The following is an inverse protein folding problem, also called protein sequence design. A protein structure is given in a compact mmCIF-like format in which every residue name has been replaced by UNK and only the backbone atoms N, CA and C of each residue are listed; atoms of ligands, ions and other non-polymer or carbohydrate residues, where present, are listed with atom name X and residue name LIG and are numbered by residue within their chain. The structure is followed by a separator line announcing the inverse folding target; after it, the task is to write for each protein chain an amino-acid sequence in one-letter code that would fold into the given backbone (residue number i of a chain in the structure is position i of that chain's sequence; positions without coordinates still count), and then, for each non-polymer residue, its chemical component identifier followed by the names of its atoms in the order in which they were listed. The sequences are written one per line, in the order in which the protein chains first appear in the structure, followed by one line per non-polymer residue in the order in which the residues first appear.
data_IF_418476099605
#
_entry.id   IF_418476099605
#
_cell.length_a   1.000
_cell.length_b   1.000
_cell.length_c   1.000
_cell.angle_alpha   90.00
_cell.angle_beta   90.00
_cell.angle_gamma   90.00
#
_symmetry.space_group_name_H-M   'P 1'
#
loop_
_entity.id
_entity.type
_entity.pdbx_description
1 polymer ?
#
# COMPACT_ATOMS: atom_id res chain seq x y z
N UNK A 1 -7.57 47.83 -21.72
CA UNK A 1 -8.89 46.83 -21.01
C UNK A 1 -8.97 45.38 -21.93
N UNK A 2 -8.27 45.41 -22.94
CA UNK A 2 -7.93 44.10 -24.05
C UNK A 2 -6.80 43.23 -23.53
N UNK A 3 -5.87 44.36 -23.53
CA UNK A 3 -4.28 43.57 -23.16
C UNK A 3 -4.64 43.38 -21.40
N UNK A 4 -5.50 43.86 -20.57
CA UNK A 4 -5.59 42.99 -19.32
C UNK A 4 -6.43 41.97 -19.53
N UNK A 5 -7.55 42.37 -20.10
CA UNK A 5 -8.29 40.39 -19.98
C UNK A 5 -7.60 39.82 -20.92
N UNK A 6 -6.94 39.85 -21.49
CA UNK A 6 -5.59 38.62 -22.26
C UNK A 6 -4.90 38.24 -20.94
N UNK A 7 -4.49 39.21 -20.53
CA UNK A 7 -3.33 38.70 -19.38
C UNK A 7 -3.60 38.04 -18.38
N UNK A 8 -4.99 37.99 -18.01
CA UNK A 8 -5.69 37.56 -16.97
C UNK A 8 -6.06 36.20 -17.51
N UNK A 9 -6.27 35.81 -18.54
CA UNK A 9 -7.05 34.80 -19.44
C UNK A 9 -5.63 33.70 -19.14
N UNK A 10 -4.79 33.96 -20.11
CA UNK A 10 -3.03 33.74 -19.83
C UNK A 10 -2.44 33.19 -18.60
N UNK A 11 -2.70 34.09 -17.58
CA UNK A 11 -1.73 33.84 -16.11
C UNK A 11 -2.71 33.05 -15.38
N UNK A 12 -4.12 32.69 -15.43
CA UNK A 12 -5.33 31.87 -15.49
C UNK A 12 -4.89 30.20 -15.98
N UNK A 13 -4.31 30.30 -17.07
CA UNK A 13 -3.96 29.41 -17.82
C UNK A 13 -3.10 28.09 -17.21
N UNK A 14 -1.78 29.35 -17.06
CA UNK A 14 -0.77 29.14 -16.66
C UNK A 14 -0.91 28.07 -15.08
N UNK A 15 -1.26 29.13 -14.50
CA UNK A 15 -1.71 28.85 -13.00
C UNK A 15 -2.23 27.21 -13.18
N UNK A 16 -3.27 27.58 -13.96
CA UNK A 16 -4.12 25.93 -13.97
C UNK A 16 -3.44 24.81 -14.11
N UNK A 17 -2.46 24.84 -15.25
CA UNK A 17 -1.44 23.78 -15.58
C UNK A 17 -0.59 23.49 -14.60
N UNK A 18 -0.36 25.14 -13.75
CA UNK A 18 1.05 24.63 -12.59
C UNK A 18 0.34 24.08 -11.64
N UNK A 19 -1.43 24.08 -10.91
CA UNK A 19 -1.96 23.66 -10.00
C UNK A 19 -1.84 21.74 -10.44
N UNK A 20 -2.29 21.80 -11.90
CA UNK A 20 -2.30 20.23 -12.33
C UNK A 20 -0.79 19.47 -12.27
N UNK A 21 0.44 20.18 -11.92
CA UNK A 21 1.47 19.80 -12.37
C UNK A 21 1.99 19.27 -10.84
N UNK A 22 1.49 20.51 -9.75
CA UNK A 22 1.86 20.02 -8.20
C UNK A 22 0.84 19.18 -7.84
N UNK A 23 -0.43 18.95 -8.46
CA UNK A 23 -1.25 17.76 -8.00
C UNK A 23 -0.46 16.35 -8.41
N UNK A 24 -0.02 16.84 -9.75
CA UNK A 24 0.06 15.35 -10.32
C UNK A 24 1.59 14.70 -9.68
N UNK A 25 2.27 15.75 -8.88
CA UNK A 25 3.63 15.35 -7.93
C UNK A 25 3.64 15.41 -6.69
N UNK A 26 2.60 15.62 -6.10
CA UNK A 26 2.03 15.25 -5.07
C UNK A 26 0.89 14.08 -5.06
N UNK A 27 0.56 13.98 -5.80
CA UNK A 27 -0.09 12.35 -6.05
C UNK A 27 0.66 11.20 -5.37
N UNK A 28 1.81 11.38 -5.79
CA UNK A 28 2.51 9.98 -5.46
C UNK A 28 3.10 9.89 -4.26
N UNK A 29 3.00 11.29 -3.26
CA UNK A 29 3.32 11.47 -1.62
C UNK A 29 2.31 11.37 -1.05
N UNK A 30 1.18 11.72 -1.67
CA UNK A 30 0.01 11.95 -1.14
C UNK A 30 -1.14 10.54 -0.45
N UNK A 31 -0.56 9.45 -1.21
CA UNK A 31 -0.91 8.27 -0.97
C UNK A 31 -1.03 8.16 0.79
N UNK A 32 0.19 7.77 1.02
CA UNK A 32 0.32 7.51 2.12
C UNK A 32 -0.48 8.54 3.52
N UNK A 33 -0.15 10.15 3.40
CA UNK A 33 -0.34 11.25 3.90
C UNK A 33 -1.86 11.26 4.32
N UNK A 34 -2.70 10.71 2.78
CA UNK A 34 -4.08 10.97 3.27
C UNK A 34 -4.68 9.72 3.76
N UNK A 35 -4.35 8.32 3.91
CA UNK A 35 -4.13 7.02 4.61
C UNK A 35 -3.93 7.50 6.04
N UNK A 36 -3.20 8.06 6.70
CA UNK A 36 -2.82 8.61 8.02
C UNK A 36 -4.11 9.57 8.23
N UNK A 37 -4.50 10.49 7.26
CA UNK A 37 -5.73 11.05 8.00
C UNK A 37 -6.33 10.57 7.91
N UNK A 38 -6.75 9.41 7.33
CA UNK A 38 -8.12 8.54 7.11
C UNK A 38 -8.44 7.67 8.46
N UNK A 39 -6.96 7.13 8.86
CA UNK A 39 -6.86 6.41 10.19
C UNK A 39 -7.07 7.34 11.36
N UNK A 40 -6.97 8.50 11.37
CA UNK A 40 -7.48 9.56 12.20
C UNK A 40 -8.98 9.93 12.26
N UNK A 41 -9.54 10.00 10.83
CA UNK A 41 -10.80 10.12 10.43
C UNK A 41 -11.49 8.80 11.57
N UNK A 42 -11.08 7.42 11.30
CA UNK A 42 -11.09 6.35 11.68
C UNK A 42 -11.56 6.11 13.19
N UNK A 43 -10.51 7.00 13.84
CA UNK A 43 -10.34 7.03 15.52
C UNK A 43 -11.33 7.80 15.79
N UNK A 44 -11.69 9.14 15.46
CA UNK A 44 -12.81 9.98 15.57
C UNK A 44 -14.04 9.18 15.44
N UNK A 45 -14.33 8.21 14.62
CA UNK A 45 -15.49 8.11 14.73
C UNK A 45 -15.83 6.56 15.41
N UNK A 46 -14.46 5.71 15.56
CA UNK A 46 -14.74 4.54 16.84
C UNK A 46 -15.03 5.41 17.65
N UNK A 47 -14.57 6.39 18.03
CA UNK A 47 -14.52 7.06 19.73
C UNK A 47 -16.04 7.45 19.97
N UNK A 48 -16.79 8.34 18.65
CA UNK A 48 -18.15 8.12 18.66
C UNK A 48 -19.02 6.97 19.32
N UNK A 49 -18.92 5.75 18.06
CA UNK A 49 -19.47 4.72 18.25
C UNK A 49 -19.27 4.19 20.11
N UNK A 50 -18.16 4.41 20.59
CA UNK A 50 -17.99 4.04 22.01
C UNK A 50 -18.51 4.79 23.18
N UNK A 51 -19.39 6.06 22.70
CA UNK A 51 -20.50 6.59 23.81
C UNK A 51 -19.16 7.82 24.39
N UNK A 52 -17.64 8.39 23.25
CA UNK A 52 -17.05 9.39 23.47
C UNK A 52 -16.10 8.61 24.32
N UNK A 53 -16.14 7.35 24.99
CA UNK A 53 -14.46 6.74 25.48
C UNK A 53 -13.62 6.31 24.10
N UNK A 54 -12.16 7.29 24.56
CA UNK A 54 -11.34 7.37 23.89
C UNK A 54 -10.59 5.36 23.99
N UNK A 55 -9.86 5.32 23.25
CA UNK A 55 -9.59 3.74 22.91
C UNK A 55 -8.46 4.44 23.80
N UNK A 56 -7.48 3.28 24.79
CA UNK A 56 -6.44 3.67 25.56
C UNK A 56 -5.11 4.43 24.40
N UNK A 57 -4.33 5.51 24.78
CA UNK A 57 -3.31 6.05 23.82
C UNK A 57 -2.05 4.79 23.41
N UNK A 58 -2.13 3.88 24.03
CA UNK A 58 -1.17 3.20 23.88
C UNK A 58 -1.73 1.83 22.83
N UNK A 59 -3.07 1.58 22.88
CA UNK A 59 -3.83 0.48 21.95
C UNK A 59 -3.59 1.75 20.31
N UNK A 60 -3.88 3.38 20.40
CA UNK A 60 -4.31 3.85 19.65
C UNK A 60 -2.33 4.30 19.01
N UNK A 61 -1.88 4.31 19.42
CA UNK A 61 0.14 4.72 19.11
C UNK A 61 0.36 3.25 18.31
N UNK A 62 0.10 2.25 19.15
CA UNK A 62 0.25 0.57 18.41
C UNK A 62 -0.19 0.60 16.93
N UNK A 63 -2.10 0.59 16.99
CA UNK A 63 -2.84 0.46 15.93
C UNK A 63 -2.12 1.41 14.78
N UNK A 64 -1.39 2.63 14.77
CA UNK A 64 -0.60 3.60 14.34
C UNK A 64 0.72 2.95 13.85
N UNK A 65 1.58 2.88 14.89
CA UNK A 65 2.55 2.21 14.29
C UNK A 65 2.64 1.27 13.31
N UNK A 66 1.47 0.38 13.42
CA UNK A 66 1.41 -0.90 12.56
C UNK A 66 1.14 -0.84 10.96
N UNK A 67 0.16 0.30 11.13
CA UNK A 67 -0.26 0.83 9.71
C UNK A 67 0.94 1.76 9.11
N UNK A 68 1.79 2.69 9.54
CA UNK A 68 2.57 3.44 9.44
C UNK A 68 4.11 2.25 8.44
N UNK A 69 3.62 1.43 9.41
CA UNK A 69 4.98 0.58 9.14
C UNK A 69 4.33 -0.34 7.66
N UNK A 70 3.13 -0.76 7.83
CA UNK A 70 2.76 -1.31 6.60
C UNK A 70 2.56 -0.12 5.26
N UNK A 71 2.30 1.02 5.34
CA UNK A 71 2.50 1.63 4.16
C UNK A 71 3.42 2.11 3.54
N UNK A 72 4.49 2.07 4.68
CA UNK A 72 5.78 2.05 4.03
C UNK A 72 6.17 1.38 3.15
N UNK A 73 6.21 0.04 3.92
CA UNK A 73 6.87 -1.24 3.26
C UNK A 73 5.89 -1.66 2.05
N UNK A 74 4.69 -1.24 1.92
CA UNK A 74 3.66 -2.01 0.91
C UNK A 74 4.05 -2.05 -0.31
N UNK A 75 5.06 -3.33 -0.86
CA UNK A 75 5.39 -3.21 -2.39
C UNK A 75 4.29 -2.95 -3.59
N UNK A 76 2.73 -3.37 -3.17
CA UNK A 76 1.74 -3.14 -3.85
C UNK A 76 1.16 -1.78 -3.43
N UNK A 77 1.75 -0.63 -3.23
CA UNK A 77 1.09 0.68 -2.86
C UNK A 77 0.80 1.50 -4.14
N UNK A 78 1.55 1.34 -5.30
CA UNK A 78 1.17 1.97 -6.59
C UNK A 78 0.56 0.94 -7.55
N UNK A 79 0.20 -0.30 -7.53
CA UNK A 79 -0.15 -1.12 -8.07
C UNK A 79 -1.77 -1.94 -7.80
N UNK A 80 -2.69 -1.06 -8.19
CA UNK A 80 -4.00 -1.93 -7.60
C UNK A 80 -4.12 -2.89 -8.87
N UNK A 81 -4.61 -4.12 -8.07
CA UNK A 81 -5.29 -5.31 -8.61
C UNK A 81 -5.62 -5.10 -10.46
N UNK A 82 -7.12 -3.92 -9.79
CA UNK A 82 -7.45 -3.70 -11.20
C UNK A 82 -7.36 -2.49 -12.26
N UNK A 83 -5.86 -2.34 -12.39
CA UNK A 83 -5.28 -0.98 -12.71
C UNK A 83 -5.21 -1.44 -14.10
N UNK A 84 -5.68 -0.76 -14.52
CA UNK A 84 -5.96 -0.96 -16.41
C UNK A 84 -4.58 -1.19 -17.11
N UNK A 85 -3.60 -0.35 -16.71
CA UNK A 85 -2.04 -0.27 -16.72
C UNK A 85 -1.50 -1.87 -16.93
N UNK A 86 -1.70 -2.68 -15.67
CA UNK A 86 -1.71 -3.95 -15.45
C UNK A 86 -2.35 -4.92 -16.48
N UNK A 87 -3.55 -4.53 -16.34
CA UNK A 87 -4.37 -5.55 -17.58
C UNK A 87 -3.80 -5.73 -18.67
N UNK A 88 -3.44 -4.14 -19.14
CA UNK A 88 -2.98 -4.43 -20.89
C UNK A 88 -1.31 -4.95 -21.31
N UNK A 89 -0.81 -4.79 -19.99
CA UNK A 89 1.05 -5.34 -20.22
C UNK A 89 0.50 -6.63 -20.83
N UNK A 90 1.44 -7.28 -21.57
CA UNK A 90 2.18 -9.03 -21.74
C UNK A 90 2.13 -9.84 -20.23
N UNK A 91 1.83 -10.95 -20.28
CA UNK A 91 2.17 -11.84 -19.42
C UNK A 91 3.56 -12.26 -18.90
N UNK A 92 4.23 -11.58 -19.75
CA UNK A 92 5.80 -12.17 -19.44
C UNK A 92 6.35 -10.67 -18.88
N UNK A 93 5.82 -9.52 -18.87
CA UNK A 93 6.39 -8.77 -18.76
C UNK A 93 6.15 -8.32 -16.95
N UNK A 94 4.34 -8.57 -16.75
CA UNK A 94 3.88 -8.79 -15.71
C UNK A 94 4.04 -9.75 -14.35
N UNK A 95 4.80 -10.49 -15.07
CA UNK A 95 6.11 -11.80 -14.37
C UNK A 95 6.96 -10.88 -14.00
N UNK A 96 7.55 -10.71 -14.92
CA UNK A 96 8.66 -9.87 -14.00
C UNK A 96 9.02 -8.88 -13.18
N UNK A 97 7.54 -7.95 -13.44
CA UNK A 97 7.42 -6.89 -12.65
C UNK A 97 7.19 -7.45 -11.04
N UNK A 98 6.07 -8.00 -11.00
CA UNK A 98 6.04 -8.98 -9.82
C UNK A 98 6.83 -9.95 -9.09
N UNK A 99 7.23 -10.98 -10.07
CA UNK A 99 7.77 -11.97 -9.47
C UNK A 99 9.65 -12.04 -9.06
N UNK A 100 9.91 -11.07 -10.40
CA UNK A 100 11.62 -10.72 -10.11
C UNK A 100 12.00 -9.66 -9.78
N UNK A 101 11.59 -8.48 -9.80
CA UNK A 101 11.15 -7.30 -9.13
C UNK A 101 10.82 -6.83 -7.97
N UNK A 102 9.55 -7.12 -7.41
CA UNK A 102 8.84 -6.97 -6.45
C UNK A 102 8.94 -7.82 -5.48
N UNK A 103 8.91 -9.12 -5.65
CA UNK A 103 9.08 -10.40 -4.49
C UNK A 103 9.94 -11.37 -4.95
N UNK A 104 10.76 -10.98 -5.61
CA UNK A 104 12.14 -11.68 -5.90
C UNK A 104 12.68 -11.98 -4.92
N UNK A 105 13.07 -11.31 -3.67
CA UNK A 105 13.50 -11.80 -2.55
C UNK A 105 13.23 -12.77 -1.58
N UNK A 106 11.40 -12.46 -1.38
CA UNK A 106 10.49 -13.32 -0.99
C UNK A 106 10.67 -14.63 -1.48
N UNK A 107 10.60 -14.63 -2.77
CA UNK A 107 10.58 -16.24 -3.35
C UNK A 107 11.44 -16.71 -3.51
N UNK A 108 12.84 -16.15 -3.99
CA UNK A 108 14.17 -16.65 -3.93
C UNK A 108 14.12 -17.33 -2.27
N UNK A 109 14.41 -16.53 -1.19
CA UNK A 109 14.27 -17.17 -0.10
C UNK A 109 13.61 -18.13 0.65
N UNK A 110 12.58 -18.55 0.01
CA UNK A 110 11.55 -19.60 0.37
C UNK A 110 10.72 -20.33 -0.93
N UNK A 111 12.00 -20.32 -1.98
CA UNK A 111 11.23 -20.93 -3.18
C UNK A 111 11.42 -22.21 -3.09
N UNK A 112 11.60 -23.00 -2.17
CA UNK A 112 11.53 -24.71 -1.85
C UNK A 112 10.31 -24.88 -1.54
N UNK A 113 8.93 -23.67 -0.72
CA UNK A 113 7.97 -23.72 -0.32
C UNK A 113 7.31 -24.02 -1.51
N UNK A 114 7.60 -22.63 -2.38
CA UNK A 114 6.82 -22.19 -3.51
C UNK A 114 6.63 -23.33 -4.89
N UNK A 115 7.52 -24.05 -4.48
CA UNK A 115 8.61 -24.39 -5.71
C UNK A 115 8.07 -23.91 -6.95
N UNK A 116 9.61 -22.49 -6.93
CA UNK A 116 9.43 -21.88 -7.78
C UNK A 116 9.63 -22.33 -9.13
N UNK A 117 10.91 -23.34 -9.48
CA UNK A 117 11.21 -23.55 -11.03
C UNK A 117 9.63 -24.87 -11.36
N UNK A 118 9.32 -25.12 -10.66
CA UNK A 118 7.70 -25.82 -11.31
C UNK A 118 7.01 -24.98 -11.60
N UNK A 119 6.62 -23.99 -10.96
CA UNK A 119 5.23 -22.98 -10.70
C UNK A 119 5.82 -21.77 -11.32
N UNK A 120 7.41 -21.39 -12.18
CA UNK A 120 7.42 -21.07 -13.11
C UNK A 120 6.88 -19.87 -14.35
N UNK A 121 6.06 -21.06 -14.52
CA UNK A 121 4.78 -20.93 -15.96
C UNK A 121 3.22 -21.07 -15.48
N UNK A 122 3.22 -20.83 -14.59
CA UNK A 122 2.12 -20.89 -13.52
C UNK A 122 1.43 -19.64 -12.60
N UNK A 123 0.37 -19.44 -12.91
CA UNK A 123 -0.29 -18.21 -12.91
C UNK A 123 0.16 -18.29 -10.64
N UNK A 124 0.18 -19.25 -10.13
CA UNK A 124 0.12 -19.41 -9.25
C UNK A 124 1.28 -18.08 -8.20
N UNK A 125 2.51 -18.43 -8.61
CA UNK A 125 3.46 -17.11 -8.11
C UNK A 125 3.21 -15.37 -8.43
N UNK A 126 2.57 -15.32 -9.88
CA UNK A 126 1.66 -14.23 -9.58
C UNK A 126 0.69 -13.59 -8.63
N UNK A 127 -0.48 -15.01 -8.47
CA UNK A 127 -1.60 -14.57 -7.49
C UNK A 127 -1.21 -14.21 -6.22
N UNK A 128 -0.21 -15.41 -5.87
CA UNK A 128 0.26 -15.45 -4.26
C UNK A 128 1.05 -13.57 -3.89
N UNK A 129 1.75 -13.18 -4.86
CA UNK A 129 2.47 -12.03 -4.77
C UNK A 129 1.39 -10.70 -4.24
N UNK A 130 0.39 -11.15 -4.56
CA UNK A 130 -0.97 -9.84 -4.36
C UNK A 130 -1.39 -10.52 -2.92
N UNK A 131 -1.50 -11.26 -2.21
CA UNK A 131 -1.34 -11.57 -0.95
C UNK A 131 -0.64 -11.25 0.05
N UNK A 132 0.54 -10.70 0.06
CA UNK A 132 1.57 -10.61 0.59
C UNK A 132 1.14 -9.71 1.42
N UNK A 133 1.52 -9.61 2.75
CA UNK A 133 1.29 -8.25 3.91
C UNK A 133 2.83 -7.84 4.55
N UNK A 134 3.44 -7.04 4.67
CA UNK A 134 4.62 -6.79 5.48
C UNK A 134 3.85 -6.47 6.87
N UNK A 135 4.27 -6.89 7.50
CA UNK A 135 4.23 -6.98 9.78
C UNK A 135 5.31 -6.63 10.38
N UNK A 136 5.57 -6.18 11.47
CA UNK A 136 6.32 -6.27 11.91
C UNK A 136 5.60 -5.96 13.48
N UNK A 137 6.44 -7.16 14.32
CA UNK A 137 6.10 -7.67 15.13
C UNK A 137 7.52 -6.84 16.53
N UNK A 138 6.61 -6.64 17.56
CA UNK A 138 7.71 -6.13 18.91
C UNK A 138 8.09 -7.16 19.72
N UNK A 139 9.41 -6.76 20.51
CA UNK A 139 10.22 -7.55 21.11
C UNK A 139 9.13 -8.07 22.25
N UNK A 140 8.84 -9.82 22.07
CA UNK A 140 7.95 -10.21 22.94
C UNK A 140 6.27 -10.24 22.77
N UNK A 141 6.12 -9.75 21.70
CA UNK A 141 4.62 -9.66 20.82
C UNK A 141 4.65 -11.06 20.49
N UNK A 142 3.48 -12.12 20.94
CA UNK A 142 2.98 -13.16 20.78
C UNK A 142 2.10 -13.51 19.45
N UNK A 143 2.64 -14.09 18.29
CA UNK A 143 2.33 -14.23 17.28
C UNK A 143 0.84 -14.82 16.96
N UNK A 144 1.24 -16.08 18.06
CA UNK A 144 0.12 -17.36 17.94
C UNK A 144 0.11 -17.89 19.20
N UNK A 145 -1.22 -17.94 19.64
CA UNK A 145 -1.45 -18.32 21.18
C UNK A 145 -1.29 -19.99 20.42
N UNK A 146 -1.22 -20.82 21.90
CA UNK A 146 -1.21 -22.06 21.61
C UNK A 146 -2.90 -22.39 21.67
N UNK A 147 -3.09 -23.57 21.29
CA UNK A 147 -4.47 -23.90 20.62
C UNK A 147 -5.22 -23.26 20.56
N UNK A 148 -4.64 -21.90 19.50
CA UNK A 148 -5.47 -20.54 18.57
C UNK A 148 -5.11 -21.32 17.41
N UNK A 149 -6.07 -21.34 16.74
CA UNK A 149 -6.28 -21.58 14.92
C UNK A 149 -5.61 -20.60 14.23
N UNK A 150 -4.70 -21.01 13.17
CA UNK A 150 -3.75 -20.78 12.29
C UNK A 150 -4.33 -19.85 11.03
N UNK A 151 -4.74 -18.80 11.00
CA UNK A 151 -5.62 -18.39 9.70
C UNK A 151 -4.75 -17.53 9.01
N UNK A 152 -3.08 -17.50 9.21
CA UNK A 152 -2.60 -17.08 8.85
C UNK A 152 -0.97 -17.50 8.60
N UNK A 153 -0.29 -17.44 7.38
CA UNK A 153 1.04 -17.95 7.40
C UNK A 153 2.39 -16.95 7.15
N UNK A 154 3.29 -16.91 7.98
CA UNK A 154 4.10 -15.99 8.18
C UNK A 154 6.10 -15.99 7.61
N UNK A 155 6.39 -15.37 6.77
CA UNK A 155 7.80 -15.61 6.21
C UNK A 155 8.72 -14.54 6.53
N UNK A 156 9.05 -15.49 7.78
CA UNK A 156 10.42 -14.05 8.18
C UNK A 156 11.93 -13.97 7.68
N UNK A 157 11.92 -12.77 7.46
CA UNK A 157 12.85 -12.15 6.41
C UNK A 157 13.81 -11.60 7.16
#
# INVERSE_FOLDING_TARGET
VVVMLFGVAFFSYIMGRFIEILENLNSGKSNNENEESDLKNWFTVLSRFKKNKLLSKKLMTKIQMYFEYYWKHDRLASIKIDNEYMKALPRSIKRQIMINYLFGDVLFLFRHFFRTVDNLDSKFLYTICFGFQPRKFEEDEIIYEEESEASEIYFIM
#
